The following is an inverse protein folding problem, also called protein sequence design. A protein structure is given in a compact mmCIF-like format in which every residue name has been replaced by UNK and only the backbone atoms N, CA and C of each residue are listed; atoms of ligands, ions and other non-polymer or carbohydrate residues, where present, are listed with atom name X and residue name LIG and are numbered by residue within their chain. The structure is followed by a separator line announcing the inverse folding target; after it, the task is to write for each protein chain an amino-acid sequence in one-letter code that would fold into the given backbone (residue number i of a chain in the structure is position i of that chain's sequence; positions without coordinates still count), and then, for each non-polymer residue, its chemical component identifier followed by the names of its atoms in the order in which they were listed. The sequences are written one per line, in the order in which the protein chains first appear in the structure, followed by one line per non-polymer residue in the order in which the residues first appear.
data_IF_714151583849
#
_entry.id   IF_714151583849
#
_cell.length_a   1.000
_cell.length_b   1.000
_cell.length_c   1.000
_cell.angle_alpha   90.00
_cell.angle_beta   90.00
_cell.angle_gamma   90.00
#
_symmetry.space_group_name_H-M   'P 1'
#
loop_
_entity.id
_entity.type
_entity.pdbx_description
1 polymer ?
#
# COMPACT_ATOMS: atom_id res chain seq x y z
N UNK A 1 -34.36 27.72 10.43
CA UNK A 1 -33.37 27.00 9.46
C UNK A 1 -32.02 27.93 10.07
N UNK A 2 -31.99 28.94 10.51
CA UNK A 2 -31.45 29.28 11.38
C UNK A 2 -30.34 28.93 12.45
N UNK A 3 -30.98 28.20 13.27
CA UNK A 3 -30.99 27.30 14.04
C UNK A 3 -29.63 26.26 13.68
N UNK A 4 -29.92 25.62 12.91
CA UNK A 4 -29.16 24.37 12.15
C UNK A 4 -27.88 25.15 11.43
N UNK A 5 -27.74 26.41 10.67
CA UNK A 5 -26.53 26.91 10.37
C UNK A 5 -25.84 28.28 10.94
N UNK A 6 -25.76 28.47 11.85
CA UNK A 6 -25.58 29.46 12.44
C UNK A 6 -24.84 30.79 11.97
N UNK A 7 -24.23 30.50 10.93
CA UNK A 7 -22.66 30.95 9.80
C UNK A 7 -23.74 31.25 8.88
N UNK A 8 -24.67 30.67 8.38
CA UNK A 8 -25.02 30.85 7.23
C UNK A 8 -24.60 29.48 6.31
N UNK A 9 -25.33 29.16 5.41
CA UNK A 9 -24.68 27.72 4.49
C UNK A 9 -23.85 28.84 3.06
N UNK A 10 -22.88 28.93 3.37
CA UNK A 10 -22.26 29.10 1.95
C UNK A 10 -22.34 28.14 1.08
N UNK A 11 -22.94 28.62 -0.32
CA UNK A 11 -23.13 27.75 -1.55
C UNK A 11 -22.52 28.56 -2.74
N UNK A 12 -21.49 27.74 -3.19
CA UNK A 12 -21.20 26.80 -3.33
C UNK A 12 -20.33 26.41 -1.51
N UNK A 13 -20.38 24.85 -1.23
CA UNK A 13 -19.64 24.67 0.01
C UNK A 13 -17.83 25.22 -0.53
N UNK A 14 -17.08 25.58 0.15
CA UNK A 14 -15.79 25.28 -0.26
C UNK A 14 -15.19 24.35 -0.02
N UNK A 15 -15.71 23.95 -1.59
CA UNK A 15 -14.84 22.33 -1.92
C UNK A 15 -13.35 22.40 -1.74
N UNK A 16 -13.06 22.11 -0.85
CA UNK A 16 -11.40 22.03 -0.46
C UNK A 16 -11.33 20.52 -1.74
N UNK A 17 -10.40 20.74 -2.62
CA UNK A 17 -10.52 19.13 -3.03
C UNK A 17 -9.29 18.91 -2.16
N UNK A 18 -9.06 17.72 -1.75
CA UNK A 18 -7.61 17.37 -1.39
C UNK A 18 -7.13 16.98 -2.26
N UNK A 19 -5.75 17.96 -1.81
CA UNK A 19 -4.41 17.43 -3.21
C UNK A 19 -4.30 16.55 -3.40
N UNK A 20 -4.14 15.68 -4.60
CA UNK A 20 -3.74 14.47 -4.96
C UNK A 20 -2.01 14.06 -4.70
N UNK A 21 -1.93 14.57 -3.79
CA UNK A 21 -0.32 14.97 -3.18
C UNK A 21 -0.25 15.09 -1.91
N UNK A 22 0.42 14.36 -0.82
CA UNK A 22 0.76 14.99 0.27
C UNK A 22 1.35 16.18 0.78
N UNK A 23 1.22 16.75 1.61
CA UNK A 23 1.60 18.09 2.01
C UNK A 23 2.77 17.79 2.22
N UNK A 24 4.12 19.27 2.09
CA UNK A 24 5.41 18.57 2.88
C UNK A 24 5.51 18.76 4.22
N UNK A 25 5.98 18.27 4.69
CA UNK A 25 6.71 18.16 6.29
C UNK A 25 7.88 18.84 6.50
N UNK A 26 8.67 18.80 5.53
CA UNK A 26 10.21 18.98 5.62
C UNK A 26 10.78 18.72 4.10
N UNK A 27 11.94 19.59 4.28
CA UNK A 27 12.72 19.66 2.51
C UNK A 27 14.17 19.33 3.52
N UNK A 28 14.62 17.99 2.84
CA UNK A 28 16.11 17.91 3.06
C UNK A 28 16.53 18.48 1.43
N UNK A 29 17.56 19.49 1.14
CA UNK A 29 17.97 19.82 -0.04
C UNK A 29 16.67 20.42 -0.98
N UNK A 30 17.42 19.40 -2.02
CA UNK A 30 15.98 19.27 -3.09
C UNK A 30 14.99 18.37 -3.08
N UNK A 31 14.67 17.74 -1.99
CA UNK A 31 13.84 16.85 -2.10
C UNK A 31 12.68 17.20 -0.84
N UNK A 32 11.20 17.24 -1.36
CA UNK A 32 10.59 17.45 -0.03
C UNK A 32 9.78 16.00 0.70
N UNK A 33 9.85 16.15 2.07
CA UNK A 33 9.59 14.69 2.57
C UNK A 33 7.75 15.08 2.92
N UNK A 34 6.99 14.47 2.08
CA UNK A 34 5.57 14.87 2.65
C UNK A 34 5.12 13.87 3.44
N UNK A 35 3.80 14.24 4.04
CA UNK A 35 3.00 13.35 5.00
C UNK A 35 2.82 11.99 4.72
N UNK A 36 2.53 11.51 3.17
CA UNK A 36 2.17 10.35 2.58
C UNK A 36 3.46 9.91 2.90
N UNK A 37 4.79 10.44 2.99
CA UNK A 37 5.72 9.75 2.95
C UNK A 37 6.05 9.11 4.80
N UNK A 38 5.68 9.91 5.74
CA UNK A 38 5.69 9.53 6.59
C UNK A 38 4.63 8.40 6.80
N UNK A 39 3.26 8.73 6.64
CA UNK A 39 2.29 7.24 6.57
C UNK A 39 2.77 6.27 5.60
N UNK A 40 3.41 6.12 4.57
CA UNK A 40 3.95 4.97 3.89
C UNK A 40 5.23 4.41 4.88
N UNK A 41 5.89 5.05 5.52
CA UNK A 41 6.79 4.65 6.48
C UNK A 41 6.31 3.47 7.55
N UNK A 42 5.13 4.40 8.34
CA UNK A 42 3.87 3.58 9.16
C UNK A 42 3.94 2.59 9.11
N UNK A 43 3.22 1.97 7.65
CA UNK A 43 2.57 0.88 7.21
C UNK A 43 3.78 0.34 7.18
N UNK A 44 5.24 0.61 6.23
CA UNK A 44 5.67 -0.53 6.49
C UNK A 44 6.48 -1.53 7.16
N UNK A 45 6.57 -0.21 8.62
CA UNK A 45 7.49 -0.35 9.78
C UNK A 45 5.99 -1.59 10.77
N UNK A 46 5.06 -1.42 10.18
CA UNK A 46 3.81 -1.89 11.03
C UNK A 46 3.75 -3.51 10.14
N UNK A 47 3.69 -3.30 9.13
CA UNK A 47 3.78 -5.10 8.59
C UNK A 47 4.98 -5.47 8.39
N UNK A 48 6.22 -4.73 8.75
CA UNK A 48 7.54 -5.52 8.83
C UNK A 48 7.84 -5.99 9.92
N UNK A 49 7.19 -5.23 11.42
CA UNK A 49 7.40 -5.41 12.67
C UNK A 49 6.19 -7.00 12.93
N UNK A 50 4.80 -7.09 12.40
CA UNK A 50 4.23 -7.70 12.42
C UNK A 50 4.97 -8.92 11.79
N UNK A 51 5.41 -9.42 10.80
CA UNK A 51 5.83 -10.12 10.19
C UNK A 51 7.62 -10.90 10.85
N UNK A 52 8.17 -9.81 11.49
CA UNK A 52 9.38 -10.50 12.51
C UNK A 52 8.49 -10.35 13.75
N UNK A 53 7.67 -10.11 14.48
CA UNK A 53 6.68 -10.29 15.52
C UNK A 53 6.44 -12.37 15.76
N UNK A 54 6.56 -12.39 14.31
CA UNK A 54 5.19 -13.66 13.92
C UNK A 54 6.50 -14.83 14.03
N UNK A 55 7.66 -14.37 13.00
CA UNK A 55 8.60 -15.72 12.44
C UNK A 55 10.14 -15.46 13.87
N UNK A 56 9.75 -14.52 14.49
CA UNK A 56 10.85 -14.17 15.38
C UNK A 56 11.22 -15.54 16.38
N UNK A 57 9.88 -16.18 16.24
CA UNK A 57 9.82 -17.76 17.32
C UNK A 57 9.83 -18.74 16.82
N UNK A 58 9.33 -18.87 15.49
CA UNK A 58 8.14 -20.09 14.90
C UNK A 58 8.74 -21.54 15.98
N UNK A 59 7.62 -22.14 15.96
CA UNK A 59 7.57 -23.45 16.03
C UNK A 59 6.60 -24.20 15.54
N UNK A 60 7.28 -25.46 15.09
CA UNK A 60 6.44 -26.45 14.13
C UNK A 60 4.97 -26.52 14.60
N UNK A 61 4.52 -26.44 15.92
CA UNK A 61 3.01 -26.11 15.61
C UNK A 61 2.43 -24.60 16.18
N UNK A 62 1.94 -24.12 14.97
CA UNK A 62 1.82 -22.81 15.21
C UNK A 62 0.75 -22.38 15.93
N UNK A 63 0.91 -21.24 16.89
CA UNK A 63 0.29 -20.47 17.96
C UNK A 63 0.00 -19.05 17.70
N UNK A 64 -1.02 -18.85 18.36
CA UNK A 64 -1.37 -16.83 18.48
C UNK A 64 -1.14 -16.48 16.86
N UNK A 65 -0.05 -15.27 16.93
CA UNK A 65 0.27 -14.55 15.86
C UNK A 65 0.85 -15.21 14.57
N UNK A 66 1.95 -16.65 15.05
CA UNK A 66 2.02 -17.42 14.05
C UNK A 66 1.01 -17.93 13.00
N UNK A 67 0.42 -18.59 13.94
CA UNK A 67 -0.64 -18.88 13.03
C UNK A 67 -1.59 -17.95 12.36
N UNK A 68 -1.84 -16.52 12.82
CA UNK A 68 -2.82 -15.59 11.86
C UNK A 68 -1.62 -15.44 10.53
N UNK A 69 -0.52 -15.02 11.31
CA UNK A 69 0.29 -14.98 10.06
C UNK A 69 0.35 -15.52 8.78
N UNK A 70 0.34 -17.16 9.39
CA UNK A 70 0.91 -18.28 8.70
C UNK A 70 -0.60 -18.46 7.76
N UNK A 71 -1.96 -18.22 8.16
CA UNK A 71 -2.90 -18.34 7.37
C UNK A 71 -3.34 -17.27 6.27
N UNK A 72 -2.74 -15.93 6.41
CA UNK A 72 -2.72 -14.94 5.85
C UNK A 72 -1.59 -15.11 4.48
N UNK A 73 -0.56 -15.67 4.95
CA UNK A 73 0.40 -16.26 3.91
C UNK A 73 0.38 -16.85 3.06
N UNK A 74 -0.84 -18.10 3.23
CA UNK A 74 -1.16 -19.12 2.49
C UNK A 74 -2.50 -18.86 2.07
N UNK A 75 -3.28 -17.79 2.46
CA UNK A 75 -4.52 -17.55 1.53
C UNK A 75 -3.51 -16.67 0.61
N UNK A 76 -2.48 -15.61 0.63
CA UNK A 76 -2.06 -15.01 -0.48
C UNK A 76 -1.42 -16.02 -1.53
N UNK A 77 -0.60 -17.32 -0.83
CA UNK A 77 -0.49 -18.21 -2.04
C UNK A 77 -1.45 -18.42 -2.98
N UNK A 78 -2.24 -19.35 -2.36
CA UNK A 78 -3.77 -20.05 -2.66
C UNK A 78 -4.34 -18.61 -3.65
N UNK A 79 -4.22 -17.34 -3.55
CA UNK A 79 -5.03 -16.71 -4.61
C UNK A 79 -4.24 -16.17 -5.57
N UNK A 80 -2.61 -16.55 -4.95
CA UNK A 80 -1.64 -16.10 -6.37
C UNK A 80 -1.79 -17.26 -7.26
N UNK A 81 -1.94 -18.38 -6.77
CA UNK A 81 -1.56 -19.47 -7.65
C UNK A 81 -3.22 -19.51 -8.53
N UNK A 82 -4.60 -19.41 -7.83
CA UNK A 82 -5.81 -19.33 -8.65
C UNK A 82 -5.66 -18.42 -10.42
N UNK A 83 -4.48 -17.60 -10.16
CA UNK A 83 -4.21 -16.28 -10.99
C UNK A 83 -3.39 -16.64 -11.79
N UNK A 84 -2.20 -17.06 -11.50
CA UNK A 84 -1.07 -17.53 -11.97
C UNK A 84 -0.72 -18.54 -12.46
N UNK A 85 -1.16 -20.42 -11.59
CA UNK A 85 -0.83 -21.03 -11.25
C UNK A 85 0.36 -21.35 -10.30
N UNK A 86 0.37 -22.90 -10.21
CA UNK A 86 1.56 -22.96 -9.47
C UNK A 86 2.87 -22.58 -9.57
N UNK A 87 3.35 -21.84 -10.54
CA UNK A 87 4.56 -20.96 -11.09
C UNK A 87 4.59 -20.05 -10.71
N UNK A 88 3.65 -19.38 -10.61
CA UNK A 88 2.96 -17.55 -9.83
C UNK A 88 3.60 -17.67 -8.53
N UNK A 89 3.33 -18.64 -7.64
CA UNK A 89 4.66 -18.59 -6.10
C UNK A 89 5.15 -18.09 -6.31
N UNK A 90 6.43 -18.57 -6.99
CA UNK A 90 7.77 -17.60 -6.99
C UNK A 90 7.37 -16.65 -6.86
N UNK A 91 6.62 -15.12 -7.24
CA UNK A 91 6.50 -14.06 -7.16
C UNK A 91 5.56 -13.90 -6.16
N UNK A 92 5.01 -14.30 -4.82
CA UNK A 92 4.36 -14.24 -4.40
C UNK A 92 5.34 -13.45 -2.87
N UNK A 93 6.28 -13.25 -3.30
CA UNK A 93 7.04 -12.25 -2.30
C UNK A 93 6.49 -10.56 -2.77
N UNK A 94 6.81 -10.35 -4.51
CA UNK A 94 6.47 -9.55 -5.02
C UNK A 94 4.79 -8.99 -4.90
N UNK A 95 3.56 -9.87 -5.27
CA UNK A 95 2.31 -9.38 -5.10
C UNK A 95 2.01 -9.79 -4.02
N UNK A 96 2.73 -10.50 -2.92
CA UNK A 96 1.95 -9.99 -1.49
C UNK A 96 2.32 -9.33 -0.83
N UNK A 97 3.50 -8.55 -0.59
CA UNK A 97 4.03 -7.37 -0.17
C UNK A 97 2.88 -6.23 -0.95
N UNK A 98 2.95 -5.97 -2.26
CA UNK A 98 1.98 -5.17 -2.48
C UNK A 98 0.99 -5.08 -2.42
N UNK A 99 0.19 -6.37 -2.45
CA UNK A 99 -1.19 -6.26 -2.11
C UNK A 99 -1.19 -6.30 -0.35
N UNK A 100 -0.61 -6.58 0.28
CA UNK A 100 -0.67 -5.98 1.99
C UNK A 100 -0.62 -4.82 2.28
N UNK A 101 0.35 -4.23 1.29
CA UNK A 101 0.56 -2.85 1.70
C UNK A 101 -0.46 -2.12 1.04
N UNK A 102 -1.03 -2.21 -0.13
CA UNK A 102 -2.37 -1.64 -0.72
C UNK A 102 -3.72 -1.34 0.01
N UNK A 103 -3.68 -3.19 0.57
CA UNK A 103 -5.14 -3.15 1.20
C UNK A 103 -4.84 -2.65 2.92
N UNK A 104 -3.81 -2.34 3.10
CA UNK A 104 -3.26 -2.02 4.81
C UNK A 104 -3.74 -0.22 4.39
N UNK A 105 -2.81 0.05 3.17
CA UNK A 105 -3.08 1.97 3.08
C UNK A 105 -4.62 2.07 2.92
N UNK A 106 -5.32 1.25 1.97
CA UNK A 106 -6.63 1.77 1.80
C UNK A 106 -7.36 1.72 2.95
N UNK A 107 -7.30 0.93 3.70
CA UNK A 107 -8.24 0.42 5.10
C UNK A 107 -7.43 1.48 6.19
N UNK A 108 -6.30 2.00 5.55
CA UNK A 108 -6.20 3.13 6.92
C UNK A 108 -6.68 4.05 6.89
N UNK A 109 -7.29 5.08 4.84
CA UNK A 109 -7.99 5.83 4.67
C UNK A 109 -9.11 5.72 4.84
N UNK A 110 -9.99 4.71 5.80
CA UNK A 110 -11.24 4.13 6.46
C UNK A 110 -11.43 4.65 7.75
N UNK A 111 -9.88 4.85 8.28
CA UNK A 111 -10.24 5.12 10.14
C UNK A 111 -9.97 6.23 9.88
N UNK A 112 -10.93 7.35 10.40
CA UNK A 112 -11.00 8.76 10.71
C UNK A 112 -10.10 9.35 10.98
N UNK A 113 -8.78 8.86 11.93
CA UNK A 113 -7.62 9.29 12.11
C UNK A 113 -6.85 9.65 11.11
N UNK A 114 -6.73 9.07 10.16
CA UNK A 114 -5.83 9.43 8.81
C UNK A 114 -7.12 10.24 7.77
N UNK A 115 -6.38 11.27 7.61
CA UNK A 115 -7.64 12.18 7.23
C UNK A 115 -7.59 13.46 7.91
N UNK A 116 -7.85 13.23 9.66
CA UNK A 116 -8.39 14.21 10.26
C UNK A 116 -6.86 14.80 10.99
N UNK A 117 -6.32 14.05 10.96
CA UNK A 117 -4.83 14.53 11.47
C UNK A 117 -3.89 15.12 10.28
N UNK A 118 -3.46 16.32 10.59
CA UNK A 118 -2.63 17.10 9.44
C UNK A 118 -1.55 16.44 8.67
N UNK A 119 -0.79 15.51 10.07
CA UNK A 119 0.39 14.71 9.59
C UNK A 119 0.32 13.21 8.66
N UNK A 120 -1.26 12.68 8.61
CA UNK A 120 -1.34 11.38 8.12
C UNK A 120 -1.97 11.60 7.26
N UNK A 121 -1.72 11.21 5.97
CA UNK A 121 -2.20 11.11 4.46
C UNK A 121 -1.93 9.95 4.20
N UNK A 122 -3.20 9.05 3.49
CA UNK A 122 -3.23 7.92 2.71
C UNK A 122 -2.14 7.57 1.67
N UNK A 123 -1.10 6.74 2.08
CA UNK A 123 -0.43 6.16 1.08
C UNK A 123 -1.07 6.03 -0.51
N UNK A 124 -1.50 5.48 -1.19
CA UNK A 124 -2.64 5.27 -1.77
C UNK A 124 -3.34 6.42 -2.37
N UNK A 125 -3.27 7.63 -1.60
CA UNK A 125 -4.21 9.08 -2.33
C UNK A 125 -3.12 9.59 -2.65
N UNK A 126 -1.40 9.50 -2.50
CA UNK A 126 -0.90 10.27 -3.70
C UNK A 126 -0.45 9.70 -4.73
N UNK A 127 -0.72 10.23 -5.80
CA UNK A 127 -0.29 10.05 -6.75
C UNK A 127 1.32 9.41 -7.06
N UNK A 128 2.38 9.89 -6.29
CA UNK A 128 3.15 9.64 -6.18
C UNK A 128 3.80 8.07 -6.16
N UNK A 129 2.83 7.73 -5.14
CA UNK A 129 3.07 6.45 -4.56
C UNK A 129 2.59 5.07 -5.80
N UNK A 130 1.11 5.29 -6.10
CA UNK A 130 0.77 4.82 -6.99
C UNK A 130 1.71 5.05 -8.15
N UNK A 131 2.09 6.06 -8.65
CA UNK A 131 2.88 5.86 -9.59
C UNK A 131 4.17 4.71 -9.84
N UNK A 132 4.96 4.53 -8.33
CA UNK A 132 5.89 4.15 -8.09
C UNK A 132 5.76 2.77 -7.98
N UNK A 133 4.36 2.74 -7.31
CA UNK A 133 4.22 0.62 -7.34
C UNK A 133 3.50 0.35 -8.60
N UNK A 134 3.51 1.45 -9.92
CA UNK A 134 2.79 0.78 -11.01
C UNK A 134 4.07 0.56 -11.99
N UNK A 135 4.58 1.45 -11.88
CA UNK A 135 6.14 1.41 -12.53
C UNK A 135 6.94 0.20 -11.91
N UNK A 136 7.08 -0.07 -10.89
CA UNK A 136 7.75 -1.88 -10.29
C UNK A 136 6.74 -2.71 -10.41
N UNK A 137 5.88 -2.89 -10.67
CA UNK A 137 4.76 -4.04 -11.79
C UNK A 137 5.19 -4.20 -13.00
N UNK A 138 5.20 -2.60 -13.96
CA UNK A 138 5.30 -2.95 -14.66
C UNK A 138 6.69 -3.15 -15.40
N UNK A 139 8.26 -3.15 -14.60
CA UNK A 139 9.24 -3.43 -14.94
C UNK A 139 9.38 -4.98 -14.45
N UNK A 140 8.98 -5.16 -13.05
CA UNK A 140 8.90 -6.80 -12.99
C UNK A 140 8.29 -7.72 -13.92
N UNK A 141 6.99 -7.10 -14.82
CA UNK A 141 6.62 -8.03 -15.69
C UNK A 141 7.18 -8.02 -16.76
N UNK A 142 8.10 -6.90 -17.18
CA UNK A 142 8.75 -6.82 -18.46
C UNK A 142 10.18 -7.85 -18.33
N UNK A 143 10.63 -7.52 -17.14
CA UNK A 143 11.39 -8.39 -17.00
C UNK A 143 11.67 -10.03 -16.77
N UNK A 144 10.33 -10.46 -16.49
CA UNK A 144 9.45 -12.02 -16.68
C UNK A 144 9.51 -12.02 -18.09
N UNK A 145 9.19 -11.44 -19.23
CA UNK A 145 8.35 -11.16 -20.09
C UNK A 145 10.01 -11.37 -21.35
N UNK A 146 10.64 -10.90 -20.26
CA UNK A 146 12.15 -10.72 -21.01
C UNK A 146 13.23 -12.06 -21.24
N UNK A 147 12.87 -12.27 -19.54
CA UNK A 147 13.96 -14.12 -19.07
C UNK A 147 12.55 -15.02 -19.99
N UNK A 148 11.59 -14.90 -19.85
CA UNK A 148 10.65 -16.17 -20.54
C UNK A 148 10.93 -16.53 -22.82
N UNK A 149 10.39 -15.19 -22.76
CA UNK A 149 10.70 -14.72 -24.33
C UNK A 149 11.76 -14.52 -25.06
N UNK A 150 12.87 -14.04 -24.18
CA UNK A 150 14.25 -13.64 -24.75
C UNK A 150 14.18 -12.79 -26.40
N UNK A 151 14.50 -12.85 -27.64
CA UNK A 151 14.26 -12.34 -28.59
C UNK A 151 13.09 -12.05 -29.30
N UNK A 152 11.66 -13.32 -28.91
CA UNK A 152 10.75 -12.95 -29.55
C UNK A 152 9.99 -12.38 -28.88
N UNK A 153 10.22 -11.56 -27.96
CA UNK A 153 9.38 -10.59 -27.06
C UNK A 153 9.06 -9.32 -27.88
N UNK A 154 9.33 -8.58 -27.99
CA UNK A 154 8.93 -7.19 -28.79
C UNK A 154 8.72 -7.43 -30.46
N UNK A 155 7.88 -8.69 -30.41
CA UNK A 155 7.36 -9.02 -31.51
C UNK A 155 5.63 -8.92 -31.12
N UNK A 156 5.30 -8.94 -29.92
CA UNK A 156 4.30 -9.09 -29.04
C UNK A 156 3.71 -8.20 -28.58
#
# INVERSE_FOLDING_TARGET
MDFLFPHGFKYPPDFHIPTPTGEELFRIGPVGYTNAHLTMAIVIALLAGISFLATRNMRERPAGLQNAVELLAQGLADFVASIGGQNALKYLPLFGTLFLFIVTSNWLSVVPLIGQVKFLHSPTADYHTNFAMAVLAFVAYQTEGFRHLRLAYPKR
#
